data_IF_450748022064
#
_entry.id   IF_450748022064
#
_cell.length_a   1.000
_cell.length_b   1.000
_cell.length_c   1.000
_cell.angle_alpha   90.00
_cell.angle_beta   90.00
_cell.angle_gamma   90.00
#
_symmetry.space_group_name_H-M   'P 1'
#
loop_
_entity.id
_entity.type
_entity.pdbx_description
1 polymer ?
#
# COMPACT_ATOMS: atom_id res chain seq x y z
N UNK A 1 -13.43 -8.34 12.12
CA UNK A 1 -13.54 -7.14 11.68
C UNK A 1 -12.32 -6.95 13.32
N UNK A 2 -11.23 -6.20 13.31
CA UNK A 2 -10.47 -5.96 14.39
C UNK A 2 -10.96 -4.45 15.15
N UNK A 3 -10.95 -5.35 16.28
CA UNK A 3 -11.62 -4.48 17.14
C UNK A 3 -10.53 -3.67 17.72
N UNK A 4 -10.05 -2.15 17.41
CA UNK A 4 -9.18 -1.48 17.76
C UNK A 4 -9.38 -0.64 18.93
N UNK A 5 -9.01 -0.90 20.29
CA UNK A 5 -9.63 -0.52 21.28
C UNK A 5 -8.99 1.14 21.60
N UNK A 6 -7.81 1.24 20.83
CA UNK A 6 -6.91 2.12 20.75
C UNK A 6 -6.08 2.58 19.23
N UNK A 7 -5.92 3.28 18.89
CA UNK A 7 -5.15 3.79 17.84
C UNK A 7 -4.14 2.63 17.80
N UNK A 8 -3.53 1.98 16.88
CA UNK A 8 -2.58 0.65 16.42
C UNK A 8 -1.29 1.39 16.43
N UNK A 9 -1.26 2.96 15.41
CA UNK A 9 -0.30 3.30 14.43
C UNK A 9 -0.17 2.04 13.45
N UNK A 10 1.12 2.87 11.96
CA UNK A 10 1.18 2.43 11.56
C UNK A 10 1.77 1.43 11.27
N UNK A 11 2.93 0.65 12.17
CA UNK A 11 3.42 -0.53 12.43
C UNK A 11 2.71 -1.44 12.65
N UNK A 12 1.69 -1.22 13.04
CA UNK A 12 1.04 -2.62 13.58
C UNK A 12 0.07 -2.35 12.14
N UNK A 13 -0.74 -1.57 11.88
CA UNK A 13 -1.16 -1.13 10.68
C UNK A 13 -0.78 -2.19 9.36
N UNK A 14 0.54 -2.43 9.34
CA UNK A 14 1.66 -2.83 8.26
C UNK A 14 1.95 -4.13 8.45
N UNK A 15 1.66 -4.71 10.00
CA UNK A 15 2.29 -6.05 11.13
C UNK A 15 1.30 -6.85 10.32
N UNK A 16 -0.02 -6.37 10.60
CA UNK A 16 -1.45 -6.92 10.29
C UNK A 16 -1.92 -7.19 8.45
N UNK A 17 -1.01 -5.87 7.71
CA UNK A 17 -1.76 -6.11 6.39
C UNK A 17 -0.74 -7.54 6.09
N UNK A 18 0.86 -7.94 6.02
CA UNK A 18 1.48 -8.59 6.09
C UNK A 18 0.71 -10.07 6.47
N UNK A 19 -0.01 -10.10 7.77
CA UNK A 19 -0.62 -11.63 8.53
C UNK A 19 -1.31 -11.84 7.88
N UNK A 20 -2.23 -10.58 7.23
CA UNK A 20 -3.78 -11.07 6.77
C UNK A 20 -3.42 -11.48 5.22
N UNK A 21 -2.31 -10.76 4.74
CA UNK A 21 -2.00 -11.34 3.20
C UNK A 21 -3.09 -10.24 2.51
N UNK A 22 -2.58 -8.89 2.96
CA UNK A 22 -3.73 -8.15 2.30
C UNK A 22 -3.11 -6.89 1.74
N UNK A 23 -3.33 -6.14 0.86
CA UNK A 23 -3.06 -4.44 0.01
C UNK A 23 -2.85 -3.69 0.84
N UNK A 24 -2.57 -2.79 1.59
CA UNK A 24 -2.67 -1.92 2.18
C UNK A 24 -2.70 -0.64 1.40
N UNK A 25 -3.83 0.16 1.18
CA UNK A 25 -4.70 1.81 0.61
C UNK A 25 -4.32 2.50 1.61
N UNK A 26 -3.50 3.05 1.30
CA UNK A 26 -3.20 4.79 2.04
C UNK A 26 -3.19 6.03 1.57
N UNK A 27 -3.36 7.03 1.99
CA UNK A 27 -2.76 8.24 1.83
C UNK A 27 -1.91 8.60 1.85
N UNK A 28 -1.20 8.33 3.16
CA UNK A 28 -0.22 8.29 4.06
C UNK A 28 1.47 7.91 3.32
N UNK A 29 1.99 8.98 3.40
CA UNK A 29 3.52 8.79 3.20
C UNK A 29 4.19 7.87 3.88
N UNK A 30 4.29 7.91 5.40
CA UNK A 30 4.79 7.28 6.38
C UNK A 30 5.16 5.93 6.40
N UNK A 31 4.03 5.06 5.70
CA UNK A 31 3.92 3.87 5.10
C UNK A 31 5.75 3.95 4.24
N UNK A 32 5.63 4.37 3.22
CA UNK A 32 6.26 4.33 2.60
C UNK A 32 7.79 4.59 2.93
N UNK A 33 8.12 5.37 3.99
CA UNK A 33 9.43 5.38 4.58
C UNK A 33 9.55 4.26 5.44
N UNK A 34 8.38 3.12 6.05
CA UNK A 34 8.66 2.43 6.70
C UNK A 34 9.26 1.05 5.60
N UNK A 35 8.68 1.19 4.73
CA UNK A 35 8.98 0.08 3.90
C UNK A 35 10.69 0.09 3.21
N UNK A 36 10.48 1.38 2.62
CA UNK A 36 11.79 2.03 1.79
C UNK A 36 13.11 2.26 2.66
N UNK A 37 13.30 2.55 3.72
CA UNK A 37 14.02 3.08 4.61
C UNK A 37 14.21 2.37 5.68
N UNK A 38 13.23 1.66 6.33
CA UNK A 38 13.35 0.99 7.61
C UNK A 38 13.23 -0.51 6.96
N UNK A 39 13.07 -0.91 5.75
CA UNK A 39 13.13 -2.30 5.38
C UNK A 39 11.74 -3.38 5.21
N UNK A 40 11.12 -2.85 5.93
CA UNK A 40 9.45 -3.84 6.84
C UNK A 40 9.18 -3.84 6.02
N UNK A 41 8.74 -5.41 6.16
CA UNK A 41 7.90 -6.60 4.86
C UNK A 41 6.16 -5.71 4.71
N UNK A 42 5.55 -6.16 3.65
CA UNK A 42 4.37 -5.57 3.24
C UNK A 42 3.99 -6.74 2.39
N UNK A 43 2.41 -7.10 2.37
CA UNK A 43 1.74 -7.12 1.18
C UNK A 43 1.45 -6.41 0.63
N UNK A 44 1.73 -5.48 -0.47
CA UNK A 44 1.97 -4.71 -1.62
C UNK A 44 1.24 -3.13 -0.79
N UNK A 45 1.35 -2.15 -1.63
CA UNK A 45 1.34 -0.75 -1.02
C UNK A 45 0.22 0.23 -2.25
N UNK A 46 -0.79 0.49 -1.50
CA UNK A 46 -1.68 1.38 -2.49
C UNK A 46 -1.59 2.72 -2.47
N UNK A 47 -0.74 3.63 -2.33
CA UNK A 47 -1.04 5.08 -1.84
C UNK A 47 -1.47 5.81 -3.06
N UNK A 48 -2.84 6.79 -2.43
CA UNK A 48 -3.28 7.31 -3.23
C UNK A 48 -2.43 9.20 -2.94
N UNK A 49 -2.15 9.93 -4.10
CA UNK A 49 -1.54 11.36 -3.95
C UNK A 49 -2.80 12.43 -4.32
N UNK A 50 -2.87 13.41 -3.58
CA UNK A 50 -3.71 14.17 -4.03
C UNK A 50 -5.01 13.78 -4.67
N UNK A 51 -5.81 13.03 -4.67
CA UNK A 51 -6.84 12.16 -4.84
C UNK A 51 -7.68 12.64 -4.20
N UNK A 52 -9.10 13.58 -4.54
CA UNK A 52 -10.00 14.04 -3.91
C UNK A 52 -11.05 12.62 -3.60
N UNK A 53 -11.60 12.54 -2.15
CA UNK A 53 -12.42 11.52 -1.67
C UNK A 53 -13.39 10.82 -2.80
N UNK A 54 -14.04 11.91 -3.53
CA UNK A 54 -15.19 11.10 -4.49
C UNK A 54 -14.47 10.25 -5.63
N UNK A 55 -13.29 10.66 -6.04
CA UNK A 55 -12.29 9.96 -7.01
C UNK A 55 -11.60 8.68 -6.52
N UNK A 56 -11.17 8.42 -5.17
CA UNK A 56 -10.46 7.21 -4.81
C UNK A 56 -10.75 5.99 -5.00
N UNK A 57 -11.93 5.90 -4.81
CA UNK A 57 -12.80 4.55 -4.84
C UNK A 57 -12.70 4.20 -6.51
N UNK A 58 -12.49 4.83 -7.42
CA UNK A 58 -12.53 4.63 -8.64
C UNK A 58 -11.18 5.01 -9.55
N UNK A 59 -10.35 5.29 -9.12
CA UNK A 59 -9.04 4.78 -8.80
C UNK A 59 -8.48 3.99 -8.51
N UNK A 60 -8.87 3.61 -7.12
CA UNK A 60 -8.64 1.99 -6.52
C UNK A 60 -9.06 1.25 -7.46
N UNK A 61 -10.12 1.27 -7.88
CA UNK A 61 -10.42 -0.11 -8.61
C UNK A 61 -9.99 -0.03 -10.21
N UNK A 62 -9.63 0.73 -10.38
CA UNK A 62 -9.00 1.02 -11.92
C UNK A 62 -7.32 0.79 -11.44
N UNK A 63 -6.78 0.86 -10.49
CA UNK A 63 -5.46 0.61 -10.34
C UNK A 63 -5.66 -1.06 -10.03
N UNK A 64 -6.41 -1.84 -9.44
CA UNK A 64 -6.27 -3.39 -8.78
C UNK A 64 -6.58 -3.72 -10.37
N UNK A 65 -7.70 -3.57 -11.18
CA UNK A 65 -7.69 -4.44 -12.34
C UNK A 65 -6.22 -3.98 -13.57
N UNK A 66 -5.27 -2.79 -13.14
CA UNK A 66 -3.95 -2.76 -14.09
C UNK A 66 -3.16 -3.49 -13.18
N UNK A 67 -2.84 -3.49 -12.59
CA UNK A 67 -1.69 -3.22 -11.55
C UNK A 67 -1.42 -4.55 -10.23
N UNK A 68 -2.88 -5.05 -10.43
CA UNK A 68 -3.31 -6.17 -9.38
C UNK A 68 -2.16 -6.94 -8.87
N UNK A 69 -1.65 -7.41 -10.11
CA UNK A 69 -0.99 -9.14 -10.05
C UNK A 69 0.98 -8.51 -9.80
N UNK A 70 1.26 -7.26 -9.78
CA UNK A 70 2.27 -6.46 -9.41
C UNK A 70 1.87 -6.30 -7.64
N UNK A 71 0.75 -6.08 -7.40
CA UNK A 71 0.47 -5.49 -5.64
C UNK A 71 0.48 -6.72 -4.97
N UNK A 72 -0.05 -7.81 -5.30
CA UNK A 72 0.26 -9.19 -5.19
C UNK A 72 1.47 -9.74 -5.03
N UNK A 73 2.62 -9.13 -5.68
CA UNK A 73 4.05 -9.52 -6.14
C UNK A 73 4.87 -8.46 -4.90
N UNK A 74 3.50 -7.81 -4.40
CA UNK A 74 4.07 -6.98 -2.96
C UNK A 74 5.06 -5.51 -3.87
N UNK A 75 4.30 -5.28 -4.62
CA UNK A 75 4.78 -3.78 -5.39
C UNK A 75 4.11 -2.81 -4.09
N UNK A 76 4.74 -1.65 -4.48
CA UNK A 76 4.36 -0.18 -3.94
C UNK A 76 3.90 0.75 -5.18
N UNK A 77 2.69 0.60 -5.25
CA UNK A 77 2.07 1.69 -6.66
C UNK A 77 1.92 2.91 -5.85
N UNK A 78 2.30 4.18 -5.82
CA UNK A 78 1.89 5.29 -6.22
C UNK A 78 1.23 5.98 -7.27
N UNK A 79 0.32 6.34 -6.65
CA UNK A 79 -1.20 6.69 -7.80
C UNK A 79 -1.33 8.21 -7.57
N UNK A 80 -1.07 8.94 -8.48
CA UNK A 80 -1.33 10.49 -8.67
C UNK A 80 -2.39 10.92 -9.76
N UNK A 81 -3.07 11.96 -9.57
CA UNK A 81 -4.15 12.03 -10.75
C UNK A 81 -3.97 12.11 -12.02
N UNK A 82 -2.64 12.01 -12.44
CA UNK A 82 -2.57 11.59 -13.87
C UNK A 82 -1.19 10.94 -14.01
N UNK A 83 -0.43 10.54 -13.27
CA UNK A 83 0.40 9.19 -13.55
C UNK A 83 0.77 8.57 -12.59
N UNK A 84 1.13 7.33 -12.33
CA UNK A 84 1.18 6.20 -11.66
C UNK A 84 2.97 5.80 -11.48
N UNK A 85 3.53 5.67 -10.31
CA UNK A 85 4.62 5.17 -10.30
C UNK A 85 4.38 3.68 -9.43
N UNK A 86 5.11 2.53 -10.12
CA UNK A 86 5.15 1.32 -9.53
C UNK A 86 6.87 0.78 -9.32
N UNK A 87 6.64 0.62 -7.75
CA UNK A 87 8.21 -0.06 -7.46
C UNK A 87 7.88 -1.65 -7.23
N UNK A 88 8.67 -2.50 -7.65
CA UNK A 88 8.70 -3.65 -7.60
C UNK A 88 9.34 -3.92 -6.28
N UNK A 89 9.47 -5.01 -5.48
CA UNK A 89 10.41 -5.43 -3.98
C UNK A 89 11.60 -5.68 -4.72
N UNK A 90 12.84 -5.12 -4.21
CA UNK A 90 13.95 -5.87 -4.57
C UNK A 90 13.99 -7.67 -4.68
N UNK A 91 14.78 -8.18 -5.37
CA UNK A 91 14.49 -9.43 -5.18
C UNK A 91 15.30 -9.89 -3.91
N UNK A 92 14.04 -10.97 -3.68
CA UNK A 92 14.17 -11.21 -2.28
C UNK A 92 15.37 -12.44 -2.46
N UNK A 93 16.89 -11.44 -1.26
CA UNK A 93 17.83 -12.61 -1.14
C UNK A 93 17.84 -13.28 -0.32
N UNK A 94 16.58 -13.82 -0.33
CA UNK A 94 16.36 -15.62 -0.15
C UNK A 94 16.44 -15.58 1.81
#
# INVERSE_FOLDING_TARGET
>A
MAAWGRDPGDEEILRRSVEEERILVTLDKDFGELVFVLGQRHSGILRLVNVRGREQGRMILHTLSRLGQALEQNALVVVESDHMRVRMPDADPG
#
